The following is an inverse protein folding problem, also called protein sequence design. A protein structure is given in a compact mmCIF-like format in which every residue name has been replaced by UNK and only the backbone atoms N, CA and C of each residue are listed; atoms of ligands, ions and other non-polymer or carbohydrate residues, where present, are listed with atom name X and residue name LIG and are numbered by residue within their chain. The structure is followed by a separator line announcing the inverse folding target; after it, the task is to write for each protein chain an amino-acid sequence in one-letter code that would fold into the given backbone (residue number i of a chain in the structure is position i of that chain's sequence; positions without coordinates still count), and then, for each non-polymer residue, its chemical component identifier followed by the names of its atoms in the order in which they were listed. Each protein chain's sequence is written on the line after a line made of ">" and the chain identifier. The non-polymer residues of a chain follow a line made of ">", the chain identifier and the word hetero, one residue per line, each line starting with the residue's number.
data_IF_466759916797
#
_entry.id   IF_466759916797
#
_cell.length_a   1.000
_cell.length_b   1.000
_cell.length_c   1.000
_cell.angle_alpha   90.00
_cell.angle_beta   90.00
_cell.angle_gamma   90.00
#
_symmetry.space_group_name_H-M   'P 1'
#
loop_
_entity.id
_entity.type
_entity.pdbx_description
1 polymer ?
#
# COMPACT_ATOMS: atom_id res chain seq x y z
N UNK A 1 -13.68 3.50 9.97
CA UNK A 1 -12.68 4.00 9.48
C UNK A 1 -12.48 2.86 8.66
N UNK A 2 -11.93 3.23 7.42
CA UNK A 2 -11.10 1.93 6.38
C UNK A 2 -9.88 1.33 6.48
N UNK A 3 -9.95 0.27 6.90
CA UNK A 3 -8.59 -0.42 7.24
C UNK A 3 -7.71 -0.65 6.60
N UNK A 4 -7.57 -0.97 4.99
CA UNK A 4 -7.46 -1.31 3.90
C UNK A 4 -7.72 -0.39 2.95
N UNK A 5 -6.34 -0.07 2.17
CA UNK A 5 -6.47 0.21 0.42
C UNK A 5 -6.26 -0.78 0.22
N UNK A 6 -7.19 -0.55 -1.11
CA UNK A 6 -6.69 -1.18 -2.59
C UNK A 6 -5.47 -0.83 -3.07
N UNK A 7 -4.65 -1.57 -4.07
CA UNK A 7 -3.85 -1.54 -4.66
C UNK A 7 -4.04 0.25 -5.82
N UNK A 8 -5.27 0.50 -6.37
CA UNK A 8 -5.41 1.33 -6.49
C UNK A 8 -5.38 2.82 -5.93
N UNK A 9 -6.30 2.99 -4.71
CA UNK A 9 -6.67 3.87 -3.75
C UNK A 9 -4.63 3.71 -2.98
N UNK A 10 -4.03 3.15 -3.12
CA UNK A 10 -2.25 3.37 -2.74
C UNK A 10 -2.04 4.00 -3.60
N UNK A 11 -1.91 4.13 -4.88
CA UNK A 11 -1.25 4.62 -5.72
C UNK A 11 -1.80 6.02 -6.04
N UNK A 12 -2.76 6.54 -5.66
CA UNK A 12 -3.51 8.08 -5.60
C UNK A 12 -3.15 8.92 -3.85
N UNK A 13 -2.77 7.71 -2.93
CA UNK A 13 -2.42 8.21 -1.72
C UNK A 13 -0.67 8.23 -1.87
N UNK A 14 0.16 7.74 -2.21
CA UNK A 14 1.01 7.62 -2.48
C UNK A 14 1.64 8.59 -3.58
N UNK A 15 0.95 8.74 -4.27
CA UNK A 15 1.43 9.18 -5.94
C UNK A 15 2.53 8.55 -6.58
N UNK A 16 2.44 6.92 -6.79
CA UNK A 16 3.21 5.96 -6.83
C UNK A 16 2.97 4.98 -8.22
N UNK A 17 3.23 4.62 -9.08
CA UNK A 17 2.82 3.81 -9.98
C UNK A 17 2.40 2.57 -9.40
N UNK A 18 1.79 1.38 -10.12
CA UNK A 18 1.18 0.52 -9.27
C UNK A 18 2.67 -0.67 -9.09
N UNK A 19 4.06 -0.80 -10.00
CA UNK A 19 5.19 -1.45 -10.18
C UNK A 19 5.63 -1.05 -9.07
N UNK A 20 5.76 0.00 -8.64
CA UNK A 20 6.80 1.17 -7.36
C UNK A 20 5.90 0.47 -6.09
N UNK A 21 4.67 0.41 -6.24
CA UNK A 21 3.80 0.04 -4.96
C UNK A 21 3.96 -1.25 -4.80
N UNK A 22 4.20 -2.42 -6.23
CA UNK A 22 4.46 -4.06 -5.80
C UNK A 22 5.52 -4.34 -5.72
N UNK A 23 6.70 -3.52 -5.59
CA UNK A 23 8.27 -3.49 -5.58
C UNK A 23 8.07 -2.91 -3.80
N UNK A 24 7.45 -2.17 -3.15
CA UNK A 24 7.58 -1.88 -2.03
C UNK A 24 6.47 -2.36 -0.98
N UNK A 25 5.82 -3.22 -1.65
CA UNK A 25 5.40 -4.53 -0.88
C UNK A 25 6.33 -5.87 -0.83
N UNK A 26 6.98 -6.00 -2.04
CA UNK A 26 8.14 -7.31 -2.34
C UNK A 26 9.46 -6.70 -1.33
N UNK A 27 10.12 -5.40 -1.06
CA UNK A 27 10.81 -4.82 -0.02
C UNK A 27 10.39 -4.66 1.16
N UNK A 28 9.09 -5.01 1.42
CA UNK A 28 8.34 -5.41 3.35
C UNK A 28 8.43 -3.96 3.69
N UNK A 29 8.40 -2.68 2.89
CA UNK A 29 8.04 -1.41 3.67
C UNK A 29 6.70 -1.12 3.02
N UNK A 30 5.88 -2.03 2.36
CA UNK A 30 4.51 -1.88 2.45
C UNK A 30 3.85 -3.48 2.97
N UNK A 31 2.81 -3.43 3.97
CA UNK A 31 2.28 -4.30 4.29
C UNK A 31 0.78 -4.95 3.55
N UNK A 32 1.52 -6.12 3.00
CA UNK A 32 0.32 -6.52 1.94
C UNK A 32 -0.99 -7.42 2.88
N UNK A 33 -2.37 -6.99 2.57
CA UNK A 33 -3.18 -7.48 3.15
C UNK A 33 -3.80 -8.42 2.23
N UNK A 34 -4.29 -9.66 2.54
CA UNK A 34 -5.57 -10.24 1.78
C UNK A 34 -6.63 -11.32 1.92
N UNK A 35 -7.78 -10.05 1.66
CA UNK A 35 -9.50 -10.21 1.79
C UNK A 35 -9.68 -11.12 0.70
N UNK A 36 -10.86 -12.33 1.35
CA UNK A 36 -10.90 -13.43 0.12
C UNK A 36 -12.17 -11.90 -0.46
N UNK A 37 -12.45 -12.69 -1.43
CA UNK A 37 -13.64 -12.20 -2.46
C UNK A 37 -14.71 -13.08 -2.44
N UNK A 38 -16.24 -12.87 -1.41
CA UNK A 38 -16.98 -13.91 -1.14
C UNK A 38 -17.52 -14.33 -2.36
N UNK A 39 -17.99 -13.84 -3.34
CA UNK A 39 -18.95 -13.35 -4.44
C UNK A 39 -18.24 -14.63 -5.85
N UNK A 40 -16.94 -14.27 -6.08
CA UNK A 40 -15.89 -14.38 -6.91
C UNK A 40 -14.80 -15.79 -6.93
N UNK A 41 -14.63 -16.64 -5.74
CA UNK A 41 -13.46 -17.45 -5.25
C UNK A 41 -12.27 -16.62 -6.05
N UNK A 42 -11.53 -15.78 -4.53
CA UNK A 42 -10.35 -15.30 -5.20
C UNK A 42 -9.71 -14.47 -3.58
N UNK A 43 -8.86 -14.04 -3.68
CA UNK A 43 -8.07 -13.14 -2.67
C UNK A 43 -7.80 -11.94 -3.54
N UNK A 44 -7.97 -10.35 -3.09
CA UNK A 44 -7.87 -9.25 -3.19
C UNK A 44 -6.68 -9.04 -2.41
N UNK A 45 -5.71 -8.34 -3.43
CA UNK A 45 -4.79 -8.25 -2.73
C UNK A 45 -4.98 -6.38 -2.59
N UNK A 46 -4.86 -6.05 -0.80
CA UNK A 46 -4.95 -4.65 0.11
C UNK A 46 -3.90 -4.65 0.45
N UNK A 47 -3.52 -3.29 1.08
CA UNK A 47 -2.45 -2.30 1.68
C UNK A 47 -3.71 -2.00 3.28
N UNK A 48 -2.19 -2.51 4.09
CA UNK A 48 -3.14 -1.74 5.46
C UNK A 48 -2.89 -0.15 5.77
N UNK A 49 -3.87 0.20 6.20
CA UNK A 49 -3.50 2.18 5.77
C UNK A 49 -2.85 2.20 6.60
N UNK A 50 -2.42 1.72 8.18
CA UNK A 50 -1.53 2.13 8.99
C UNK A 50 0.34 1.48 8.73
N UNK A 51 0.31 0.58 7.65
CA UNK A 51 1.69 0.34 7.06
C UNK A 51 1.50 1.76 5.89
N UNK A 52 0.67 2.02 5.05
CA UNK A 52 0.63 3.11 4.44
C UNK A 52 0.92 4.44 5.00
N UNK A 53 0.72 5.05 6.32
CA UNK A 53 0.36 5.69 6.45
C UNK A 53 2.24 6.17 7.28
N UNK A 54 2.55 4.89 7.90
CA UNK A 54 4.09 4.56 8.49
C UNK A 54 4.82 4.78 7.42
N UNK A 55 4.54 4.46 6.20
CA UNK A 55 5.86 4.58 4.65
C UNK A 55 5.49 5.81 4.63
N UNK A 56 4.55 6.58 4.45
CA UNK A 56 4.52 8.28 4.40
C UNK A 56 5.18 9.03 5.54
N UNK A 57 5.20 8.79 6.58
CA UNK A 57 5.83 9.36 7.72
C UNK A 57 7.78 9.00 7.50
N UNK A 58 7.58 8.06 7.26
CA UNK A 58 9.35 7.58 6.89
C UNK A 58 9.87 8.41 6.01
N UNK A 59 8.94 8.26 4.74
CA UNK A 59 9.49 8.96 3.31
C UNK A 59 9.47 10.38 3.16
N UNK A 60 8.44 11.35 4.02
CA UNK A 60 8.54 12.54 4.41
C UNK A 60 9.46 13.04 5.07
N UNK A 61 9.74 12.53 6.77
CA UNK A 61 11.08 12.46 6.61
C UNK A 61 12.70 12.36 5.46
N UNK A 62 12.14 11.66 5.00
CA UNK A 62 13.27 11.51 4.12
C UNK A 62 13.88 12.40 2.83
N UNK A 63 12.57 13.34 2.87
CA UNK A 63 12.22 14.32 1.36
C UNK A 63 13.64 15.20 1.44
N UNK A 64 14.42 14.91 1.76
CA UNK A 64 15.52 16.03 1.79
C UNK A 64 17.50 15.75 1.14
N UNK A 65 16.96 14.52 0.53
CA UNK A 65 18.17 14.38 -0.37
C UNK A 65 17.80 15.47 -1.58
N UNK A 66 17.94 16.46 -1.67
CA UNK A 66 18.98 17.19 -2.90
C UNK A 66 19.92 16.84 -3.32
#
# INVERSE_FOLDING_TARGET
>A
MKEYFTLEECMDQLGLKRSAILKRLKEGELEPVYENIPKKGGRRRCISVSSVAKYIKNHDNGGKRR
#
